data_IF_672752997456
#
_entry.id   IF_672752997456
#
_cell.length_a   1.000
_cell.length_b   1.000
_cell.length_c   1.000
_cell.angle_alpha   90.00
_cell.angle_beta   90.00
_cell.angle_gamma   90.00
#
_symmetry.space_group_name_H-M   'P 1'
#
loop_
_entity.id
_entity.type
_entity.pdbx_description
1 polymer ?
#
# COMPACT_ATOMS: atom_id res chain seq x y z
N UNK A 1 -8.33 15.38 -5.62
CA UNK A 1 -9.01 14.85 -4.10
C UNK A 1 -9.25 13.28 -4.42
N UNK A 2 -8.68 12.24 -3.17
CA UNK A 2 -9.73 11.17 -3.78
C UNK A 2 -10.78 10.86 -3.17
N UNK A 3 -12.12 10.40 -4.37
CA UNK A 3 -13.25 10.39 -3.88
C UNK A 3 -13.35 9.44 -2.79
N UNK A 4 -14.23 10.19 -1.68
CA UNK A 4 -14.53 9.27 -0.29
C UNK A 4 -15.52 7.55 -0.33
N UNK A 5 -16.48 7.60 -1.86
CA UNK A 5 -17.01 6.76 -2.01
C UNK A 5 -16.71 5.38 -2.25
N UNK A 6 -15.40 5.98 -2.95
CA UNK A 6 -14.67 4.28 -2.98
C UNK A 6 -14.21 3.48 -1.92
N UNK A 7 -14.96 2.27 -2.43
CA UNK A 7 -14.41 1.01 -1.09
C UNK A 7 -14.02 -0.11 -2.07
N UNK A 8 -14.04 -0.87 -0.72
CA UNK A 8 -13.46 -1.95 -1.17
C UNK A 8 -12.32 -2.15 -2.69
N UNK A 9 -12.56 -2.95 -3.30
CA UNK A 9 -12.02 -3.59 -4.70
C UNK A 9 -12.12 -1.73 -5.62
N UNK A 10 -12.81 -1.20 -5.71
CA UNK A 10 -12.53 -0.03 -6.47
C UNK A 10 -11.53 1.12 -5.74
N UNK A 11 -11.35 1.08 -4.89
CA UNK A 11 -10.77 2.22 -4.10
C UNK A 11 -9.03 1.60 -4.31
N UNK A 12 -8.88 0.42 -4.25
CA UNK A 12 -7.58 -0.38 -4.39
C UNK A 12 -7.08 -0.42 -6.08
N UNK A 13 -8.11 -0.71 -6.69
CA UNK A 13 -7.89 -0.27 -8.30
C UNK A 13 -7.35 1.05 -8.65
N UNK A 14 -8.32 1.85 -8.49
CA UNK A 14 -7.96 3.79 -8.30
C UNK A 14 -6.13 4.10 -7.56
N UNK A 15 -5.99 3.34 -6.33
CA UNK A 15 -4.63 3.95 -5.58
C UNK A 15 -3.63 2.88 -6.44
N UNK A 16 -3.81 1.63 -6.95
CA UNK A 16 -2.99 1.21 -7.77
C UNK A 16 -2.58 1.44 -9.32
N UNK A 17 -4.06 2.14 -9.47
CA UNK A 17 -3.33 3.10 -11.35
C UNK A 17 -2.98 4.09 -10.83
N UNK A 18 -3.16 4.96 -9.70
CA UNK A 18 -2.23 5.98 -9.46
C UNK A 18 -1.24 5.99 -9.01
N UNK A 19 -0.44 4.89 -8.14
CA UNK A 19 0.81 5.04 -7.59
C UNK A 19 1.75 3.93 -8.42
N UNK A 20 1.13 2.72 -8.59
CA UNK A 20 2.16 1.81 -9.39
C UNK A 20 2.64 1.53 -10.83
N UNK A 21 1.40 2.10 -11.77
CA UNK A 21 1.67 2.24 -13.36
C UNK A 21 2.78 3.09 -13.24
N UNK A 22 3.17 4.20 -13.04
CA UNK A 22 4.17 5.06 -13.42
C UNK A 22 5.63 4.62 -13.07
N UNK A 23 5.89 4.05 -11.89
CA UNK A 23 6.62 3.39 -10.71
C UNK A 23 6.95 2.25 -11.07
N UNK A 24 6.53 1.45 -11.85
CA UNK A 24 6.80 0.29 -12.70
C UNK A 24 7.68 -0.01 -13.46
N UNK A 25 8.42 0.94 -14.85
CA UNK A 25 9.17 0.56 -15.33
C UNK A 25 10.40 0.69 -14.78
N UNK A 26 10.41 2.41 -13.88
CA UNK A 26 11.43 2.30 -13.50
C UNK A 26 12.18 1.60 -12.57
N UNK A 27 11.39 1.20 -11.72
CA UNK A 27 11.22 -0.11 -11.38
C UNK A 27 11.34 -1.22 -11.25
N UNK A 28 11.75 -2.41 -12.41
CA UNK A 28 11.73 -2.94 -13.22
C UNK A 28 13.39 -3.23 -13.78
N UNK A 29 13.62 -1.60 -14.48
CA UNK A 29 15.26 -1.68 -14.96
C UNK A 29 16.09 -1.60 -13.49
N UNK A 30 15.84 -0.98 -12.25
CA UNK A 30 16.36 -1.39 -10.74
C UNK A 30 16.74 -2.47 -10.57
N UNK A 31 15.38 -3.06 -10.38
CA UNK A 31 15.62 -4.53 -10.31
C UNK A 31 16.62 -5.66 -11.00
N UNK A 32 16.65 -5.21 -12.20
CA UNK A 32 17.50 -5.95 -13.43
C UNK A 32 18.73 -5.98 -12.37
N UNK A 33 18.94 -4.23 -12.23
CA UNK A 33 20.87 -4.73 -11.71
C UNK A 33 20.92 -4.93 -10.17
N UNK A 34 19.49 -4.75 -9.53
CA UNK A 34 20.00 -5.14 -7.85
C UNK A 34 18.44 -5.93 -7.57
N UNK A 35 18.44 -6.91 -7.39
CA UNK A 35 17.43 -7.72 -6.99
C UNK A 35 17.25 -7.82 -5.92
N UNK A 36 16.13 -7.32 -5.25
CA UNK A 36 15.49 -7.40 -4.03
C UNK A 36 15.13 -8.49 -3.47
N UNK A 37 15.66 -8.65 -2.33
CA UNK A 37 15.56 -10.12 -1.49
C UNK A 37 14.09 -10.06 -1.06
N UNK A 38 13.01 -11.59 -0.91
CA UNK A 38 11.92 -11.65 -0.29
C UNK A 38 12.12 -10.92 0.77
N UNK A 39 12.57 -11.37 1.98
CA UNK A 39 12.96 -11.19 3.15
C UNK A 39 12.79 -9.58 3.60
N UNK A 40 13.81 -8.82 2.51
CA UNK A 40 13.69 -7.20 2.54
C UNK A 40 12.48 -6.80 2.49
N UNK A 41 11.59 -7.63 0.94
CA UNK A 41 10.16 -6.90 0.86
C UNK A 41 9.34 -7.22 1.78
N UNK A 42 8.88 -8.17 2.54
CA UNK A 42 8.32 -8.59 3.62
C UNK A 42 8.87 -7.74 4.81
N UNK A 43 10.00 -7.65 5.13
CA UNK A 43 10.53 -6.39 6.15
C UNK A 43 9.57 -4.99 5.87
N UNK A 44 9.73 -4.45 4.69
CA UNK A 44 9.40 -3.35 3.99
C UNK A 44 7.91 -3.81 4.18
N UNK A 45 7.45 -4.36 3.45
CA UNK A 45 6.02 -4.49 3.52
C UNK A 45 5.20 -4.39 5.25
N UNK A 46 6.21 -5.12 6.13
CA UNK A 46 5.38 -4.89 7.62
C UNK A 46 5.77 -3.66 8.02
N UNK A 47 7.09 -2.82 7.81
CA UNK A 47 7.23 -1.10 7.92
C UNK A 47 6.03 -0.52 7.96
N UNK A 48 5.70 -0.91 6.39
CA UNK A 48 4.14 0.28 6.11
C UNK A 48 2.63 -0.70 6.49
N UNK A 49 2.96 -1.50 7.42
CA UNK A 49 1.70 -1.93 7.70
C UNK A 49 1.25 -3.12 7.48
N UNK A 50 1.77 -3.79 6.18
CA UNK A 50 1.05 -4.75 5.09
C UNK A 50 1.69 -6.09 5.54
N UNK A 51 1.53 -7.07 5.98
CA UNK A 51 1.21 -8.60 6.36
C UNK A 51 0.96 -9.41 5.06
N UNK A 52 2.27 -9.93 4.55
CA UNK A 52 2.28 -10.48 3.14
C UNK A 52 1.21 -11.66 3.24
N UNK A 53 0.94 -12.07 4.26
CA UNK A 53 0.54 -13.40 4.64
C UNK A 53 -0.85 -13.36 4.24
N UNK A 54 -1.48 -11.96 5.29
CA UNK A 54 -3.06 -11.86 5.22
C UNK A 54 -3.20 -10.50 4.14
N UNK A 55 -2.26 -10.02 3.42
CA UNK A 55 -2.74 -8.59 2.39
C UNK A 55 -1.90 -9.11 1.22
N UNK A 56 -1.72 -10.08 0.62
CA UNK A 56 -1.10 -10.44 -0.45
C UNK A 56 -1.22 -9.77 -1.76
N UNK A 57 -2.45 -9.62 -1.52
CA UNK A 57 -2.98 -8.85 -3.09
C UNK A 57 -2.85 -7.02 -2.74
N UNK A 58 -2.10 -6.14 -1.53
CA UNK A 58 -1.67 -4.83 -1.28
C UNK A 58 -0.04 -5.10 -1.61
N UNK A 59 0.74 -6.12 -1.32
CA UNK A 59 2.39 -6.13 -1.92
C UNK A 59 2.67 -5.43 -2.86
N UNK A 60 1.85 -5.24 -4.17
CA UNK A 60 2.34 -4.36 -4.49
C UNK A 60 2.55 -2.77 -4.38
N UNK A 61 1.88 -1.87 -3.26
CA UNK A 61 2.73 -1.14 -2.07
C UNK A 61 3.66 -0.76 -1.73
N UNK A 62 4.67 -2.48 -1.74
CA UNK A 62 6.08 -2.60 -1.45
C UNK A 62 7.06 -2.45 -2.60
N UNK A 63 6.44 -2.52 -3.96
CA UNK A 63 7.19 -2.50 -5.18
C UNK A 63 7.22 -0.91 -4.71
N UNK A 64 6.10 0.07 -4.60
CA UNK A 64 6.41 1.22 -5.13
C UNK A 64 7.48 1.95 -3.85
N UNK A 65 7.05 1.16 -2.66
CA UNK A 65 8.25 1.61 -1.86
C UNK A 65 9.72 1.59 -1.60
N UNK A 66 9.99 0.30 -2.35
CA UNK A 66 11.45 0.31 -2.74
C UNK A 66 12.33 1.16 -3.35
N UNK A 67 11.56 1.64 -4.56
CA UNK A 67 12.47 3.14 -5.40
C UNK A 67 11.82 4.60 -4.92
N UNK A 68 11.18 4.82 -3.77
CA UNK A 68 10.09 6.27 -3.68
C UNK A 68 10.76 7.29 -4.31
N UNK A 69 10.45 8.13 -5.47
CA UNK A 69 10.51 9.19 -5.27
C UNK A 69 10.41 10.11 -4.42
N UNK A 70 11.00 11.57 -4.32
CA UNK A 70 10.89 12.33 -3.40
C UNK A 70 9.69 13.16 -3.86
N UNK A 71 8.91 13.85 -3.31
CA UNK A 71 7.81 14.53 -3.81
C UNK A 71 8.24 16.14 -3.86
N UNK A 72 7.61 16.72 -4.49
CA UNK A 72 8.03 18.05 -4.93
C UNK A 72 8.67 18.74 -3.40
N UNK A 73 9.43 19.62 -4.34
CA UNK A 73 10.33 20.46 -3.01
C UNK A 73 11.00 20.03 -1.28
N UNK A 74 10.93 19.02 -1.36
CA UNK A 74 11.59 17.96 -0.97
C UNK A 74 13.02 17.69 -1.16
N UNK A 75 14.08 17.58 -1.12
CA UNK A 75 15.39 17.68 -0.79
C UNK A 75 16.12 16.14 0.12
N UNK A 76 17.03 15.17 -0.32
CA UNK A 76 17.28 14.42 0.36
C UNK A 76 19.32 15.07 1.12
N UNK A 77 19.50 14.80 2.37
CA UNK A 77 20.32 15.65 2.70
C UNK A 77 20.72 14.84 4.05
N UNK A 78 22.50 15.44 4.23
CA UNK A 78 23.79 14.20 4.92
C UNK A 78 23.52 15.18 6.12
N UNK A 79 23.51 15.18 7.54
CA UNK A 79 24.03 16.14 8.61
C UNK A 79 25.85 15.48 8.59
N UNK A 80 26.66 16.46 9.59
CA UNK A 80 27.62 16.13 9.75
C UNK A 80 28.05 14.64 10.81
N UNK A 81 27.29 13.98 10.66
CA UNK A 81 27.67 12.65 10.99
C UNK A 81 27.40 11.52 10.12
N UNK A 82 26.63 12.18 8.87
CA UNK A 82 26.76 11.13 7.46
C UNK A 82 25.38 10.52 7.68
N UNK A 83 24.62 11.08 8.77
CA UNK A 83 22.90 10.85 8.89
C UNK A 83 22.19 11.69 7.63
N UNK A 84 21.37 10.79 7.11
CA UNK A 84 20.51 11.23 6.17
C UNK A 84 19.16 11.35 7.02
N UNK A 85 18.73 12.66 6.08
CA UNK A 85 17.56 13.50 6.43
C UNK A 85 16.77 14.37 5.50
N UNK A 86 15.60 14.35 5.35
CA UNK A 86 15.13 14.79 4.57
C UNK A 86 13.87 16.41 4.73
N UNK A 87 14.43 17.52 3.72
CA UNK A 87 14.37 18.71 3.75
C UNK A 87 13.46 19.13 2.93
N UNK A 88 12.02 19.60 3.26
CA UNK A 88 11.51 20.55 2.40
C UNK A 88 11.31 21.99 2.27
N UNK A 89 12.04 22.52 1.40
CA UNK A 89 12.78 23.73 1.15
C UNK A 89 11.49 24.74 0.88
N UNK A 90 10.39 24.21 0.67
CA UNK A 90 9.20 25.14 0.72
C UNK A 90 8.53 25.78 1.95
N UNK A 91 8.55 24.68 2.67
CA UNK A 91 8.10 24.61 4.42
C UNK A 91 8.94 24.83 5.35
N UNK A 92 10.19 25.08 4.94
CA UNK A 92 11.35 24.72 5.73
C UNK A 92 11.47 23.72 6.98
N UNK A 93 10.84 22.26 6.38
CA UNK A 93 10.80 21.35 8.23
C UNK A 93 11.59 20.54 7.27
N UNK A 94 12.09 19.72 8.47
CA UNK A 94 12.96 18.47 8.19
C UNK A 94 12.44 17.32 8.86
N UNK A 95 12.43 16.04 8.35
CA UNK A 95 12.36 14.78 9.20
C UNK A 95 13.36 13.45 8.95
N UNK A 96 13.47 12.76 9.34
CA UNK A 96 14.35 11.90 9.57
C UNK A 96 13.33 10.45 8.63
N UNK A 97 12.03 10.43 8.41
CA UNK A 97 11.79 9.56 7.69
C UNK A 97 11.80 9.39 5.79
N UNK A 98 11.71 9.21 5.23
CA UNK A 98 11.43 9.19 3.88
C UNK A 98 10.07 9.81 3.50
N UNK A 99 9.72 11.20 2.87
CA UNK A 99 8.30 11.30 2.80
C UNK A 99 7.38 10.72 2.20
N UNK A 100 7.26 10.36 1.22
CA UNK A 100 7.00 8.85 0.58
C UNK A 100 6.40 7.79 1.30
N UNK A 101 7.34 7.27 2.86
CA UNK A 101 7.19 6.68 2.93
C UNK A 101 5.89 6.72 3.95
N UNK A 102 6.42 7.52 4.33
CA UNK A 102 5.38 8.63 5.75
C UNK A 102 3.87 8.03 4.45
N UNK A 103 3.77 9.09 3.65
CA UNK A 103 2.38 8.38 2.75
C UNK A 103 2.03 7.50 2.50
N UNK A 104 3.05 6.61 2.05
CA UNK A 104 2.72 5.26 1.92
C UNK A 104 1.78 4.31 2.85
N UNK A 105 2.59 4.24 4.31
CA UNK A 105 1.80 3.52 5.63
C UNK A 105 0.94 4.18 5.76
N UNK A 106 0.17 5.38 5.43
CA UNK A 106 -1.30 6.18 5.02
C UNK A 106 -2.20 5.56 4.52
N UNK A 107 -1.75 5.08 3.29
CA UNK A 107 -2.28 4.68 1.99
C UNK A 107 -2.47 3.03 2.52
N UNK A 108 -1.09 2.26 2.89
CA UNK A 108 -1.55 0.89 3.30
C UNK A 108 -2.27 0.53 4.63
N UNK A 109 -2.71 1.75 5.21
CA UNK A 109 -3.68 1.53 6.53
C UNK A 109 -4.84 1.72 6.15
N UNK A 110 -5.08 2.25 5.27
CA UNK A 110 -6.54 2.55 4.29
C UNK A 110 -7.23 1.37 3.67
N UNK A 111 -6.29 0.92 2.94
CA UNK A 111 -6.33 -0.12 2.40
C UNK A 111 -6.40 -1.69 2.83
N UNK A 112 -5.42 -1.47 4.13
CA UNK A 112 -6.56 -3.07 4.79
C UNK A 112 -7.30 -2.93 5.04
N UNK A 113 -7.66 -1.66 5.75
CA UNK A 113 -8.82 -1.57 6.41
C UNK A 113 -10.17 -1.82 5.39
N UNK A 114 -9.75 -1.50 4.04
CA UNK A 114 -11.10 -1.52 3.26
C UNK A 114 -11.12 -3.29 2.56
N UNK A 115 -10.18 -3.71 2.16
CA UNK A 115 -10.14 -4.63 2.36
C UNK A 115 -10.57 -5.64 3.22
N UNK A 116 -10.26 -5.80 4.38
CA UNK A 116 -10.82 -6.59 5.46
C UNK A 116 -12.01 -6.32 5.75
N UNK A 117 -12.69 -5.07 5.51
CA UNK A 117 -14.36 -4.20 5.54
C UNK A 117 -15.12 -5.34 4.45
N UNK A 118 -14.39 -5.18 3.38
CA UNK A 118 -14.79 -6.04 1.83
C UNK A 118 -15.23 -7.01 2.38
N UNK A 119 -13.68 -8.27 2.55
CA UNK A 119 -13.65 -9.69 2.74
C UNK A 119 -14.90 -10.17 3.84
N UNK A 120 -15.10 -8.87 5.29
CA UNK A 120 -16.36 -9.57 5.64
C UNK A 120 -17.16 -9.71 5.34
N UNK A 121 -17.86 -8.16 4.55
CA UNK A 121 -19.04 -8.50 3.73
C UNK A 121 -19.76 -9.38 2.94
N UNK A 122 -18.55 -9.62 2.20
CA UNK A 122 -18.35 -10.73 1.34
C UNK A 122 -18.93 -11.99 1.72
N UNK A 123 -18.20 -12.64 2.83
CA UNK A 123 -18.43 -13.40 3.98
C UNK A 123 -19.71 -13.61 4.51
N UNK A 124 -20.20 -12.52 4.82
CA UNK A 124 -21.75 -12.60 5.15
C UNK A 124 -22.84 -12.47 4.89
N UNK A 125 -22.37 -12.12 3.50
CA UNK A 125 -23.35 -12.72 2.34
C UNK A 125 -23.64 -13.80 1.98
N UNK A 126 -22.23 -14.47 1.70
CA UNK A 126 -22.00 -15.78 1.37
C UNK A 126 -22.67 -17.30 2.39
N UNK A 127 -22.81 -16.56 3.66
CA UNK A 127 -22.99 -17.05 4.87
C UNK A 127 -24.41 -17.36 4.57
N UNK A 128 -25.46 -15.87 4.51
CA UNK A 128 -26.79 -16.26 4.53
C UNK A 128 -27.45 -16.44 3.00
N UNK A 129 -26.78 -16.38 2.15
CA UNK A 129 -27.41 -17.26 1.10
C UNK A 129 -27.36 -18.65 0.64
N UNK A 130 -26.28 -19.12 1.81
CA UNK A 130 -26.04 -20.74 2.37
C UNK A 130 -27.11 -20.76 3.11
N UNK A 131 -27.55 -20.11 4.24
CA UNK A 131 -28.70 -20.59 4.74
C UNK A 131 -30.29 -20.50 4.27
N UNK A 132 -29.98 -19.50 3.44
CA UNK A 132 -31.52 -19.17 2.91
C UNK A 132 -31.60 -20.67 1.84
N UNK A 133 -30.55 -21.03 0.66
CA UNK A 133 -30.66 -22.32 0.34
C UNK A 133 -31.12 -23.51 0.90
N UNK A 134 -30.48 -23.39 2.60
CA UNK A 134 -31.24 -24.68 3.54
C UNK A 134 -32.51 -24.66 3.74
N UNK A 135 -33.13 -23.64 4.11
CA UNK A 135 -34.01 -23.28 4.28
C UNK A 135 -35.19 -23.94 3.18
N UNK A 136 -34.81 -23.01 2.06
CA UNK A 136 -35.70 -23.39 0.45
C UNK A 136 -35.22 -25.26 0.11
N UNK A 137 -34.36 -25.30 0.09
CA UNK A 137 -34.30 -27.63 0.09
C UNK A 137 -35.02 -27.84 0.84
N UNK A 138 -35.64 -27.36 1.81
CA UNK A 138 -36.36 -28.53 3.06
C UNK A 138 -37.83 -28.50 3.13
N UNK A 139 -37.84 -27.03 2.12
CA UNK A 139 -39.70 -27.02 1.39
C UNK A 139 -39.91 -28.20 0.74
N UNK A 140 -39.74 -28.88 0.04
CA UNK A 140 -39.47 -29.45 -0.98
C UNK A 140 -39.58 -30.99 -0.62
#
# INVERSE_FOLDING_TARGET
GWPSELSGESLVAAVRAHLHAPAARAHARHLSHSPAMLDELVSLGRYLGIDAQQFPELMWLVDVATNPELPIGWLRCEDIDGRVYYWNAALSLAQWEHPQHSYLVGVATRLTQSVTRARRTSGAAAQEAEVRAQVEGVVH
#
